data_IF_838678505236
#
_entry.id   IF_838678505236
#
_cell.length_a   1.000
_cell.length_b   1.000
_cell.length_c   1.000
_cell.angle_alpha   90.00
_cell.angle_beta   90.00
_cell.angle_gamma   90.00
#
_symmetry.space_group_name_H-M   'P 1'
#
loop_
_entity.id
_entity.type
_entity.pdbx_description
1 polymer ?
#
# COMPACT_ATOMS: atom_id res chain seq x y z
N UNK A 1 -19.61 -49.13 -3.69
CA UNK A 1 -19.26 -49.17 -4.90
C UNK A 1 -19.67 -47.69 -5.38
N UNK A 2 -18.52 -47.53 -5.93
CA UNK A 2 -19.26 -45.81 -6.66
C UNK A 2 -20.03 -46.36 -7.88
N UNK A 3 -20.49 -45.09 -8.46
CA UNK A 3 -20.91 -45.06 -9.78
C UNK A 3 -21.11 -43.19 -10.13
N UNK A 4 -20.17 -42.68 -10.00
CA UNK A 4 -20.37 -40.77 -10.15
C UNK A 4 -20.66 -41.17 -11.51
N UNK A 5 -21.49 -40.46 -12.48
CA UNK A 5 -21.38 -39.55 -14.02
C UNK A 5 -22.41 -39.10 -14.10
N UNK A 6 -21.97 -37.57 -13.89
CA UNK A 6 -22.58 -36.28 -14.23
C UNK A 6 -22.14 -36.66 -15.55
N UNK A 7 -23.11 -36.72 -16.30
CA UNK A 7 -22.80 -36.28 -17.75
C UNK A 7 -23.12 -35.11 -18.10
N UNK A 8 -22.11 -34.78 -18.52
CA UNK A 8 -21.78 -33.08 -18.88
C UNK A 8 -22.91 -32.58 -20.97
N UNK A 9 -23.69 -31.93 -20.32
CA UNK A 9 -24.19 -31.27 -21.87
C UNK A 9 -23.89 -30.11 -22.04
N UNK A 10 -22.91 -29.65 -22.12
CA UNK A 10 -23.10 -28.13 -22.93
C UNK A 10 -23.74 -28.63 -24.37
N UNK A 11 -24.66 -27.08 -24.46
CA UNK A 11 -23.91 -26.12 -25.33
C UNK A 11 -24.13 -24.56 -25.24
N UNK A 12 -22.95 -23.71 -25.29
CA UNK A 12 -23.18 -22.25 -25.70
C UNK A 12 -23.49 -20.85 -24.47
N UNK A 13 -22.04 -20.36 -24.03
CA UNK A 13 -22.40 -18.82 -23.77
C UNK A 13 -23.33 -18.60 -22.51
N UNK A 14 -22.60 -18.24 -21.62
CA UNK A 14 -21.65 -17.04 -21.17
C UNK A 14 -20.78 -17.20 -19.81
N UNK A 15 -19.92 -17.17 -19.90
CA UNK A 15 -18.73 -18.01 -18.91
C UNK A 15 -19.34 -16.84 -17.52
N UNK A 16 -19.58 -18.30 -16.61
CA UNK A 16 -19.51 -18.48 -15.26
C UNK A 16 -19.77 -19.78 -14.58
N UNK A 17 -18.71 -20.09 -14.42
CA UNK A 17 -18.58 -21.50 -13.92
C UNK A 17 -19.34 -20.82 -12.34
N UNK A 18 -19.81 -21.91 -12.16
CA UNK A 18 -20.83 -22.21 -11.06
C UNK A 18 -20.47 -22.11 -9.68
N UNK A 19 -20.27 -21.07 -9.00
CA UNK A 19 -19.78 -21.01 -7.82
C UNK A 19 -20.93 -21.60 -6.53
N UNK A 20 -20.98 -22.59 -6.00
CA UNK A 20 -21.87 -22.82 -5.35
C UNK A 20 -21.47 -22.34 -3.51
N UNK A 21 -22.52 -21.73 -3.01
CA UNK A 21 -22.57 -21.70 -1.57
C UNK A 21 -23.47 -22.07 -1.01
N UNK A 22 -22.43 -22.90 0.72
CA UNK A 22 -23.20 -23.05 1.52
C UNK A 22 -23.52 -22.05 2.38
N UNK A 23 -25.08 -21.90 2.56
CA UNK A 23 -25.75 -20.77 3.52
C UNK A 23 -26.49 -21.38 4.73
N UNK A 24 -26.10 -21.07 5.85
CA UNK A 24 -26.55 -21.76 7.32
C UNK A 24 -27.57 -20.54 7.46
N UNK A 25 -28.59 -20.56 7.69
CA UNK A 25 -29.18 -19.63 8.43
C UNK A 25 -30.22 -19.92 9.78
N UNK A 26 -29.48 -19.23 11.00
CA UNK A 26 -29.88 -18.96 12.42
C UNK A 26 -31.57 -18.08 12.17
N UNK A 27 -32.40 -19.13 12.58
CA UNK A 27 -34.05 -19.11 12.47
C UNK A 27 -34.38 -18.21 13.88
N UNK A 28 -33.44 -17.95 14.70
CA UNK A 28 -33.58 -16.70 16.05
C UNK A 28 -33.51 -15.14 15.66
N UNK A 29 -32.95 -14.88 14.47
CA UNK A 29 -32.41 -13.37 14.30
C UNK A 29 -33.70 -12.91 13.92
N UNK A 30 -34.54 -12.16 14.64
CA UNK A 30 -35.49 -11.03 13.86
C UNK A 30 -34.98 -9.94 13.38
N UNK A 31 -35.26 -9.97 11.98
CA UNK A 31 -35.55 -9.15 10.96
C UNK A 31 -34.54 -7.92 11.02
N UNK A 32 -33.92 -7.45 12.12
CA UNK A 32 -33.23 -6.10 12.09
C UNK A 32 -31.65 -6.21 11.67
N UNK A 33 -30.57 -7.31 11.35
CA UNK A 33 -29.63 -7.89 11.17
C UNK A 33 -29.41 -8.91 10.22
N UNK A 34 -28.06 -7.94 9.12
CA UNK A 34 -27.98 -9.52 7.87
C UNK A 34 -28.65 -10.64 8.00
N UNK A 35 -28.94 -11.33 7.55
CA UNK A 35 -30.30 -12.92 7.36
C UNK A 35 -28.82 -13.87 7.02
N UNK A 36 -27.89 -13.59 6.66
CA UNK A 36 -26.62 -14.24 6.66
C UNK A 36 -25.39 -14.49 7.48
N UNK A 37 -24.73 -15.58 7.90
CA UNK A 37 -22.69 -15.32 8.02
C UNK A 37 -22.81 -16.61 7.15
N UNK A 38 -21.91 -15.62 6.22
CA UNK A 38 -20.59 -16.51 5.37
C UNK A 38 -19.63 -17.14 5.76
N UNK A 39 -20.21 -18.21 5.99
CA UNK A 39 -18.95 -19.08 6.96
C UNK A 39 -18.14 -19.77 5.89
N UNK A 40 -16.84 -19.43 5.25
CA UNK A 40 -15.82 -20.00 4.74
C UNK A 40 -15.93 -21.82 4.14
N UNK A 41 -16.31 -21.58 2.53
CA UNK A 41 -15.23 -23.02 1.90
C UNK A 41 -13.95 -22.76 1.00
N UNK A 42 -12.96 -22.06 1.62
CA UNK A 42 -11.62 -22.47 1.53
C UNK A 42 -11.20 -24.12 1.63
N UNK A 43 -11.03 -24.73 0.55
CA UNK A 43 -10.45 -26.17 0.90
C UNK A 43 -8.56 -25.61 1.19
N UNK A 44 -7.98 -26.27 1.66
CA UNK A 44 -6.57 -25.65 2.00
C UNK A 44 -5.21 -25.62 0.77
N UNK A 45 -5.77 -25.58 -0.43
CA UNK A 45 -4.72 -25.12 -1.58
C UNK A 45 -5.70 -24.86 -2.52
N UNK A 46 -5.57 -23.31 -2.75
CA UNK A 46 -6.31 -23.01 -4.08
C UNK A 46 -7.43 -22.45 -4.34
N UNK A 47 -7.54 -21.11 -4.80
CA UNK A 47 -8.62 -20.15 -4.91
C UNK A 47 -9.54 -19.34 -4.21
N UNK A 48 -9.40 -18.78 -3.50
CA UNK A 48 -10.23 -18.03 -3.08
C UNK A 48 -10.71 -17.09 -4.29
N UNK A 49 -11.81 -17.64 -4.57
CA UNK A 49 -12.72 -16.51 -5.86
C UNK A 49 -12.74 -15.15 -4.87
N UNK A 50 -11.77 -14.34 -5.68
CA UNK A 50 -12.08 -13.02 -5.19
C UNK A 50 -13.37 -12.34 -6.60
N UNK A 51 -14.38 -12.33 -5.75
CA UNK A 51 -14.85 -11.02 -5.98
C UNK A 51 -14.28 -9.52 -6.13
N UNK A 52 -13.68 -9.50 -7.26
CA UNK A 52 -13.05 -8.39 -7.70
C UNK A 52 -13.55 -7.30 -6.84
N UNK A 53 -13.12 -6.78 -5.87
CA UNK A 53 -13.35 -5.31 -5.05
C UNK A 53 -13.94 -4.07 -5.92
N UNK A 54 -15.16 -4.39 -5.63
CA UNK A 54 -15.98 -3.21 -6.47
C UNK A 54 -17.13 -3.85 -7.25
N UNK A 55 -17.46 -5.10 -7.39
CA UNK A 55 -18.22 -6.02 -8.06
C UNK A 55 -19.73 -6.42 -7.05
N UNK A 56 -20.71 -5.64 -7.48
CA UNK A 56 -21.92 -5.63 -7.17
C UNK A 56 -22.77 -6.93 -8.01
N UNK A 57 -23.34 -7.56 -6.70
CA UNK A 57 -23.83 -8.74 -7.47
C UNK A 57 -25.66 -8.82 -6.96
N UNK A 58 -26.24 -8.84 -7.92
CA UNK A 58 -28.11 -8.76 -7.80
C UNK A 58 -28.51 -10.23 -7.49
N UNK A 59 -28.71 -10.46 -5.91
CA UNK A 59 -29.39 -12.15 -5.96
C UNK A 59 -30.66 -11.73 -7.09
N UNK A 60 -30.58 -12.63 -8.22
CA UNK A 60 -31.53 -13.16 -9.23
C UNK A 60 -32.50 -13.97 -8.25
N UNK A 61 -32.13 -15.22 -8.35
CA UNK A 61 -33.04 -16.37 -7.52
C UNK A 61 -32.42 -17.38 -6.37
N UNK A 62 -32.96 -17.77 -5.30
CA UNK A 62 -32.93 -18.50 -4.48
C UNK A 62 -33.56 -19.82 -4.32
N UNK A 63 -33.17 -21.36 -4.30
CA UNK A 63 -33.76 -21.86 -3.92
C UNK A 63 -33.05 -23.17 -3.41
N UNK A 64 -34.16 -23.78 -2.24
CA UNK A 64 -33.66 -24.57 -1.18
C UNK A 64 -33.43 -26.13 -2.05
N UNK A 65 -32.50 -26.56 -1.84
CA UNK A 65 -32.82 -28.14 -1.55
C UNK A 65 -32.96 -28.82 -0.87
N UNK A 66 -34.21 -29.84 -0.62
CA UNK A 66 -34.30 -30.60 0.47
C UNK A 66 -33.43 -30.43 1.99
N UNK A 67 -32.70 -30.37 1.97
CA UNK A 67 -31.18 -30.44 2.92
C UNK A 67 -30.99 -29.09 3.27
N UNK A 68 -31.74 -28.14 3.23
CA UNK A 68 -31.44 -27.27 4.34
C UNK A 68 -30.41 -25.88 3.54
N UNK A 69 -29.97 -26.38 1.97
CA UNK A 69 -28.92 -25.59 1.22
C UNK A 69 -29.78 -24.89 0.31
N UNK A 70 -29.36 -23.44 0.70
CA UNK A 70 -29.87 -22.45 -0.31
C UNK A 70 -28.51 -22.13 -1.68
N UNK A 71 -29.02 -22.75 -2.87
CA UNK A 71 -28.47 -22.35 -3.97
C UNK A 71 -28.63 -20.65 -4.16
N UNK A 72 -28.04 -19.76 -4.47
CA UNK A 72 -28.23 -18.76 -5.06
C UNK A 72 -27.54 -18.35 -6.55
N UNK A 73 -27.91 -17.76 -7.56
CA UNK A 73 -28.00 -17.18 -8.40
C UNK A 73 -27.54 -15.69 -8.26
N UNK A 74 -26.76 -15.54 -8.86
CA UNK A 74 -26.18 -14.40 -8.44
C UNK A 74 -25.93 -13.60 -9.73
N UNK A 75 -26.43 -12.04 -10.67
CA UNK A 75 -26.09 -11.70 -11.82
C UNK A 75 -25.27 -10.41 -11.22
N UNK A 76 -23.84 -10.24 -12.10
CA UNK A 76 -23.27 -9.24 -12.33
C UNK A 76 -24.14 -8.05 -12.77
N UNK A 77 -24.31 -7.13 -11.71
CA UNK A 77 -25.28 -6.12 -11.85
C UNK A 77 -24.59 -4.55 -12.16
N UNK A 78 -23.30 -4.39 -11.60
CA UNK A 78 -22.71 -3.69 -12.21
C UNK A 78 -21.03 -3.40 -11.99
N UNK A 79 -20.23 -3.76 -13.08
CA UNK A 79 -18.22 -3.32 -12.67
C UNK A 79 -17.97 -2.30 -12.45
N UNK A 80 -19.09 -1.26 -12.81
CA UNK A 80 -18.39 0.43 -12.57
C UNK A 80 -18.32 0.38 -10.78
N UNK A 81 -17.23 0.85 -10.65
CA UNK A 81 -16.49 1.06 -9.41
C UNK A 81 -16.98 2.53 -8.53
N UNK A 82 -18.08 2.85 -9.23
CA UNK A 82 -19.03 3.72 -8.57
C UNK A 82 -20.43 3.44 -7.75
N UNK A 83 -19.97 4.08 -6.40
CA UNK A 83 -20.94 3.82 -5.38
C UNK A 83 -20.99 2.97 -4.69
N UNK A 84 -19.50 2.30 -3.94
CA UNK A 84 -19.42 2.16 -2.87
C UNK A 84 -19.36 3.43 -1.57
N UNK A 85 -20.32 3.95 -1.46
CA UNK A 85 -20.31 4.70 -0.37
C UNK A 85 -18.96 4.75 1.36
N UNK A 86 -18.05 4.87 0.29
CA UNK A 86 -16.49 4.50 1.26
C UNK A 86 -16.38 6.02 1.97
N UNK A 87 -17.47 6.74 2.22
CA UNK A 87 -17.57 7.85 2.80
C UNK A 87 -17.18 7.63 4.20
N UNK A 88 -17.46 5.66 4.58
CA UNK A 88 -17.62 6.21 6.42
C UNK A 88 -15.89 5.61 7.00
N UNK A 89 -15.46 5.19 6.01
CA UNK A 89 -14.43 4.49 6.46
C UNK A 89 -12.86 4.76 5.65
N UNK A 90 -12.51 6.38 5.90
CA UNK A 90 -11.37 6.97 5.10
C UNK A 90 -9.94 6.07 5.00
N UNK A 91 -9.98 5.59 6.65
CA UNK A 91 -8.69 4.72 6.61
C UNK A 91 -8.95 3.46 5.83
N UNK A 92 -9.58 2.82 4.99
CA UNK A 92 -10.00 1.65 4.03
C UNK A 92 -9.08 2.41 2.99
N UNK A 93 -9.45 3.75 2.25
CA UNK A 93 -9.46 4.12 0.85
C UNK A 93 -7.56 4.03 1.15
N UNK A 94 -7.06 4.31 1.79
CA UNK A 94 -5.32 4.82 2.35
C UNK A 94 -4.97 3.13 1.94
N UNK A 95 -5.43 2.06 2.30
CA UNK A 95 -5.11 0.77 2.60
C UNK A 95 -5.09 0.24 1.12
N UNK A 96 -6.01 0.56 0.87
CA UNK A 96 -6.33 -0.35 -1.05
C UNK A 96 -5.28 0.43 -1.52
N UNK A 97 -5.72 1.97 -1.91
CA UNK A 97 -4.20 2.53 -2.56
C UNK A 97 -3.08 1.46 -2.49
N UNK A 98 -2.77 1.49 -1.26
CA UNK A 98 -0.82 0.37 -0.98
C UNK A 98 -0.89 -0.55 -1.69
N UNK A 99 -2.21 -1.82 -1.16
CA UNK A 99 -2.46 -3.26 -1.58
C UNK A 99 -1.95 -2.51 -3.21
N UNK A 100 -2.97 -1.69 -3.75
CA UNK A 100 -2.83 -2.24 -5.49
C UNK A 100 -1.68 -1.32 -5.72
N UNK A 101 -0.99 -0.57 -5.30
CA UNK A 101 0.85 -0.45 -5.57
C UNK A 101 1.44 -1.60 -5.45
N UNK A 102 1.01 -2.63 -4.60
CA UNK A 102 1.94 -3.67 -4.16
C UNK A 102 1.71 -4.38 -5.52
N UNK A 103 0.18 -4.72 -5.38
CA UNK A 103 0.30 -5.35 -6.92
C UNK A 103 0.43 -5.31 -8.46
N UNK A 104 1.07 -3.78 -8.46
CA UNK A 104 1.47 -3.31 -9.64
C UNK A 104 0.61 -2.34 -9.98
N UNK A 105 -0.84 -2.57 -9.47
CA UNK A 105 -2.06 -1.81 -10.61
C UNK A 105 -1.73 0.12 -10.06
N UNK A 106 -0.98 0.82 -10.84
CA UNK A 106 -0.71 2.03 -10.35
C UNK A 106 -1.63 2.69 -10.61
N UNK A 107 -2.77 2.69 -11.48
CA UNK A 107 -3.63 3.80 -11.88
C UNK A 107 -5.28 3.39 -11.10
N UNK A 108 -5.18 2.18 -10.62
CA UNK A 108 -6.00 2.36 -9.49
C UNK A 108 -6.01 2.89 -8.70
N UNK A 109 -4.52 2.51 -8.08
CA UNK A 109 -4.10 3.55 -6.60
C UNK A 109 -4.37 4.73 -6.90
N UNK A 110 -4.13 5.63 -8.46
CA UNK A 110 -4.56 6.91 -8.09
C UNK A 110 -5.84 7.17 -7.80
N UNK A 111 -6.38 6.41 -8.33
CA UNK A 111 -8.22 6.61 -7.72
C UNK A 111 -8.75 6.75 -6.88
N UNK A 112 -8.02 5.97 -5.96
CA UNK A 112 -8.56 5.75 -4.43
C UNK A 112 -7.26 6.70 -3.62
N UNK A 113 -6.46 7.42 -4.24
CA UNK A 113 -5.73 8.38 -3.18
C UNK A 113 -6.16 9.39 -3.90
N UNK A 114 -7.19 10.08 -5.03
CA UNK A 114 -7.60 10.87 -5.41
C UNK A 114 -8.78 11.38 -4.47
N UNK A 115 -9.65 9.98 -4.61
CA UNK A 115 -11.03 10.18 -3.67
C UNK A 115 -10.62 10.32 -2.45
N UNK A 116 -9.32 9.64 -1.65
CA UNK A 116 -9.22 10.16 -0.24
C UNK A 116 -9.03 11.75 -0.05
N UNK A 117 -7.93 12.04 -0.82
CA UNK A 117 -7.51 13.56 -1.07
C UNK A 117 -9.16 14.51 -1.09
N UNK A 118 -9.97 14.34 -1.94
CA UNK A 118 -11.53 15.00 -2.19
C UNK A 118 -12.45 15.02 -0.89
N UNK A 119 -11.76 14.25 0.23
CA UNK A 119 -12.95 13.68 0.70
C UNK A 119 -12.22 14.18 2.12
N UNK A 120 -10.94 14.61 2.37
CA UNK A 120 -10.55 15.08 3.38
C UNK A 120 -10.46 16.65 3.61
N UNK A 121 -10.38 17.44 5.02
CA UNK A 121 -10.01 18.45 5.32
C UNK A 121 -8.76 19.15 4.72
N UNK A 122 -7.90 19.61 4.54
CA UNK A 122 -6.66 20.14 3.99
C UNK A 122 -5.85 19.87 4.80
N UNK A 123 -5.81 20.47 6.00
CA UNK A 123 -4.54 19.98 7.07
C UNK A 123 -4.72 18.57 7.50
N UNK A 124 -5.69 17.82 6.69
CA UNK A 124 -6.17 16.41 7.08
C UNK A 124 -4.50 15.46 7.17
N UNK A 125 -3.66 14.66 8.09
CA UNK A 125 -2.20 14.37 7.99
C UNK A 125 -2.74 12.58 7.10
N UNK A 126 -3.58 12.26 6.69
CA UNK A 126 -3.66 11.35 5.60
C UNK A 126 -3.40 12.01 4.22
N UNK A 127 -3.72 13.05 3.97
CA UNK A 127 -3.29 13.49 2.73
C UNK A 127 -2.02 14.03 2.40
N UNK A 128 -0.85 13.81 3.40
CA UNK A 128 0.25 14.24 3.51
C UNK A 128 1.11 12.42 2.91
N UNK A 129 0.41 11.20 3.43
CA UNK A 129 0.57 9.90 2.80
C UNK A 129 0.12 9.96 1.59
N UNK A 130 -1.12 10.37 1.43
CA UNK A 130 -1.44 10.24 -0.16
C UNK A 130 -0.54 10.99 -1.27
N UNK A 131 -0.53 12.06 -0.59
CA UNK A 131 1.02 13.10 -1.77
C UNK A 131 2.35 12.19 -1.48
N UNK A 132 2.71 11.95 -0.66
CA UNK A 132 3.76 10.85 -0.62
C UNK A 132 3.52 9.91 -1.59
N UNK A 133 2.57 8.90 -1.85
CA UNK A 133 2.14 8.12 -2.69
C UNK A 133 2.47 8.38 -4.08
N UNK A 134 1.38 9.47 -4.13
CA UNK A 134 1.43 10.44 -5.70
C UNK A 134 2.60 10.68 -6.17
N UNK A 135 3.43 11.16 -5.42
CA UNK A 135 4.76 11.85 -5.36
C UNK A 135 5.75 10.60 -5.67
N UNK A 136 5.76 9.57 -4.98
CA UNK A 136 6.61 8.41 -5.46
C UNK A 136 6.20 7.98 -6.98
N UNK A 137 4.70 7.71 -7.13
CA UNK A 137 4.25 7.28 -8.64
C UNK A 137 4.86 8.35 -9.32
N UNK A 138 4.70 9.78 -9.37
CA UNK A 138 4.90 10.39 -10.30
C UNK A 138 6.74 10.44 -10.85
N UNK A 139 7.68 10.21 -9.48
CA UNK A 139 9.15 9.99 -9.64
C UNK A 139 9.22 8.61 -10.56
N UNK A 140 8.67 7.77 -10.03
CA UNK A 140 8.99 6.31 -11.11
C UNK A 140 7.98 6.60 -12.49
N UNK A 141 7.32 7.07 -12.60
CA UNK A 141 7.19 7.72 -14.20
C UNK A 141 8.00 8.83 -14.61
N UNK A 142 8.91 9.07 -13.97
CA UNK A 142 10.18 10.55 -14.50
C UNK A 142 9.33 11.42 -14.30
N UNK A 143 8.04 11.90 -14.34
CA UNK A 143 7.27 12.90 -13.73
C UNK A 143 7.69 13.98 -12.07
N UNK A 144 9.61 14.47 -12.63
CA UNK A 144 10.18 15.23 -11.78
C UNK A 144 9.55 16.41 -10.99
N UNK A 145 8.94 17.12 -12.10
CA UNK A 145 8.27 18.32 -11.44
C UNK A 145 6.84 18.00 -10.87
N UNK A 146 6.11 17.26 -10.94
CA UNK A 146 4.84 16.96 -10.46
C UNK A 146 5.24 16.32 -9.03
N UNK A 147 6.10 14.96 -9.13
CA UNK A 147 7.23 14.25 -7.63
C UNK A 147 6.90 15.63 -6.81
N UNK A 148 7.99 16.75 -7.21
CA UNK A 148 8.33 17.72 -6.16
C UNK A 148 7.66 18.62 -5.99
N UNK A 149 6.24 18.53 -6.31
CA UNK A 149 4.92 19.55 -5.88
C UNK A 149 4.36 18.69 -5.24
N UNK A 150 3.99 17.36 -5.16
CA UNK A 150 3.27 16.31 -4.33
C UNK A 150 3.99 15.83 -2.80
N UNK A 151 5.74 15.72 -2.93
CA UNK A 151 6.50 16.00 -2.00
C UNK A 151 6.17 17.31 -1.20
N UNK A 152 6.61 18.52 -1.78
CA UNK A 152 6.50 19.75 -0.76
C UNK A 152 4.92 19.72 -0.45
N UNK A 153 3.54 19.51 -0.72
CA UNK A 153 2.37 19.25 -0.32
C UNK A 153 2.27 18.78 0.75
N UNK A 154 3.09 17.30 0.58
CA UNK A 154 3.06 16.76 1.87
C UNK A 154 4.01 16.97 3.10
N UNK A 155 5.24 17.99 2.96
CA UNK A 155 6.10 18.02 3.86
C UNK A 155 5.31 19.30 4.54
N UNK A 156 4.55 20.00 3.65
CA UNK A 156 3.98 21.31 4.08
C UNK A 156 2.84 20.74 5.34
N UNK A 157 2.57 19.92 5.12
CA UNK A 157 1.52 19.52 6.26
C UNK A 157 2.00 18.39 7.47
N UNK A 158 3.13 17.82 7.21
CA UNK A 158 4.33 17.09 8.25
C UNK A 158 4.22 18.02 8.97
N UNK A 159 4.96 19.24 8.14
CA UNK A 159 5.95 20.33 9.26
C UNK A 159 4.55 21.54 9.85
N UNK A 160 3.22 21.57 9.55
CA UNK A 160 2.46 21.92 10.35
C UNK A 160 2.08 21.06 11.40
N UNK A 161 1.94 19.38 11.22
CA UNK A 161 1.61 18.74 12.11
C UNK A 161 2.45 18.47 13.43
N UNK A 162 3.69 17.94 12.76
CA UNK A 162 4.47 17.18 13.46
C UNK A 162 5.78 17.96 13.73
N UNK A 163 6.09 19.00 13.05
CA UNK A 163 7.13 20.43 13.44
C UNK A 163 8.03 19.51 12.20
N UNK A 164 9.32 20.21 12.33
CA UNK A 164 10.71 20.15 11.55
C UNK A 164 11.37 18.98 11.91
N UNK A 165 11.31 18.41 12.98
CA UNK A 165 11.94 17.73 13.90
C UNK A 165 11.18 16.28 13.97
N UNK A 166 11.09 15.73 12.44
CA UNK A 166 9.80 14.61 12.27
C UNK A 166 10.32 13.74 11.43
N UNK A 167 10.07 12.22 11.67
CA UNK A 167 10.30 10.83 10.50
C UNK A 167 9.70 10.98 9.75
N UNK A 168 8.65 11.62 9.31
CA UNK A 168 7.72 11.97 8.01
C UNK A 168 8.09 12.75 7.35
N UNK A 169 8.40 14.05 7.80
CA UNK A 169 9.63 15.55 7.31
C UNK A 169 10.66 14.89 7.01
N UNK A 170 11.78 14.08 7.73
CA UNK A 170 12.88 13.57 7.28
C UNK A 170 12.52 12.97 5.62
N UNK A 171 11.68 12.05 5.79
CA UNK A 171 11.28 11.13 4.71
C UNK A 171 10.69 12.29 3.17
N UNK A 172 10.53 13.02 3.50
CA UNK A 172 10.11 14.25 1.97
C UNK A 172 10.80 14.61 1.75
N UNK A 173 11.92 15.30 2.80
CA UNK A 173 13.24 15.78 3.00
C UNK A 173 14.30 14.88 1.74
N UNK A 174 13.82 13.77 2.27
CA UNK A 174 15.13 12.89 1.69
C UNK A 174 14.57 12.34 -0.17
N UNK A 175 13.29 11.93 -0.21
CA UNK A 175 12.56 11.84 -1.49
C UNK A 175 12.58 12.93 -2.34
N UNK A 176 12.90 14.52 -1.85
CA UNK A 176 13.09 15.69 -2.21
C UNK A 176 14.51 15.79 -2.42
N UNK A 177 15.17 15.39 -1.92
CA UNK A 177 16.62 15.75 -2.60
C UNK A 177 17.23 14.17 -3.51
N UNK A 178 16.61 13.19 -3.35
CA UNK A 178 16.66 12.73 -4.72
C UNK A 178 15.94 12.28 -6.18
N UNK A 179 14.90 13.51 -6.06
CA UNK A 179 14.81 14.00 -7.31
C UNK A 179 15.76 15.15 -7.83
N UNK A 180 16.09 15.77 -7.09
CA UNK A 180 17.57 16.41 -7.33
C UNK A 180 18.67 16.01 -8.19
N UNK A 181 18.56 14.94 -7.13
CA UNK A 181 19.71 14.12 -7.50
C UNK A 181 19.41 13.61 -9.16
N UNK A 182 18.48 13.11 -9.05
CA UNK A 182 18.06 12.52 -10.46
C UNK A 182 18.35 13.93 -11.60
N UNK A 183 17.78 14.50 -11.15
CA UNK A 183 17.58 15.48 -12.13
C UNK A 183 19.76 16.23 -12.39
N UNK A 184 20.53 15.62 -11.73
CA UNK A 184 21.85 16.24 -11.78
C UNK A 184 21.90 17.22 -10.80
N UNK A 185 21.33 17.95 -10.53
CA UNK A 185 21.29 19.20 -9.38
C UNK A 185 21.82 18.72 -7.87
N UNK A 186 22.93 18.02 -7.82
CA UNK A 186 23.81 18.01 -6.66
C UNK A 186 23.88 18.22 -5.27
N UNK A 187 23.44 20.07 -5.56
CA UNK A 187 23.94 20.84 -4.65
C UNK A 187 22.36 20.85 -3.81
N UNK A 188 21.35 21.11 -4.44
CA UNK A 188 20.26 20.95 -4.11
C UNK A 188 20.01 19.74 -3.57
N UNK A 189 20.49 18.30 -4.17
CA UNK A 189 20.27 17.18 -3.63
C UNK A 189 20.91 17.28 -2.22
N UNK A 190 22.07 17.86 -2.15
CA UNK A 190 23.41 17.66 -0.65
C UNK A 190 21.97 18.27 0.40
N UNK A 191 21.87 19.51 -0.39
CA UNK A 191 21.09 20.61 0.76
C UNK A 191 19.59 19.83 1.62
N UNK A 192 18.62 18.67 0.77
CA UNK A 192 17.53 18.48 0.75
C UNK A 192 17.89 16.93 2.27
N UNK A 193 19.17 16.48 1.57
CA UNK A 193 19.54 15.40 2.52
C UNK A 193 19.98 15.77 3.95
N UNK A 194 20.96 17.16 3.63
CA UNK A 194 21.41 17.65 5.33
C UNK A 194 19.87 17.97 6.36
N UNK A 195 18.99 18.28 5.37
CA UNK A 195 17.60 18.72 6.13
C UNK A 195 16.98 17.22 6.55
N UNK A 196 16.57 16.03 5.99
CA UNK A 196 16.21 15.38 6.62
C UNK A 196 17.24 14.28 7.51
N UNK A 197 19.00 14.84 7.62
CA UNK A 197 19.57 14.03 8.58
C UNK A 197 19.10 15.36 9.90
N UNK A 198 18.78 16.91 10.04
CA UNK A 198 18.55 17.56 11.23
C UNK A 198 17.03 17.28 11.40
N UNK A 199 16.31 17.04 10.69
CA UNK A 199 14.73 16.42 10.75
C UNK A 199 15.06 15.05 11.66
N UNK A 200 15.55 14.14 11.55
CA UNK A 200 16.12 12.87 11.81
C UNK A 200 16.20 12.90 13.51
N UNK A 201 17.12 14.45 13.81
CA UNK A 201 17.70 14.58 15.16
C UNK A 201 18.59 13.85 15.92
N UNK A 202 18.76 13.31 17.39
CA UNK A 202 19.29 12.25 17.94
C UNK A 202 17.98 11.24 18.45
N UNK A 203 17.83 10.49 17.41
CA UNK A 203 17.08 9.42 18.46
C UNK A 203 17.07 8.38 18.93
N UNK A 204 16.99 8.37 20.24
CA UNK A 204 17.07 7.32 21.27
C UNK A 204 16.47 5.60 20.91
N UNK A 205 15.43 6.11 20.61
CA UNK A 205 15.04 4.70 19.79
C UNK A 205 15.23 4.21 18.71
N UNK A 206 16.56 4.50 17.86
CA UNK A 206 17.46 3.82 16.99
C UNK A 206 15.81 3.78 15.61
N UNK A 207 14.97 3.97 15.50
CA UNK A 207 14.06 4.60 14.13
C UNK A 207 14.76 5.50 13.47
N UNK A 208 15.09 6.40 13.66
CA UNK A 208 16.04 7.14 12.97
C UNK A 208 16.99 7.35 12.28
N UNK A 209 17.74 6.27 13.34
CA UNK A 209 19.14 5.58 12.69
C UNK A 209 19.27 4.81 11.48
N UNK A 210 18.21 4.10 11.07
CA UNK A 210 18.13 3.52 9.99
C UNK A 210 17.74 4.38 8.93
N UNK A 211 16.67 5.32 8.91
CA UNK A 211 16.92 6.70 8.01
C UNK A 211 17.63 7.36 7.94
N UNK A 212 18.81 7.59 9.08
CA UNK A 212 19.95 8.52 8.95
C UNK A 212 20.98 7.38 7.62
N UNK A 213 20.99 6.23 7.93
CA UNK A 213 22.09 5.34 7.37
C UNK A 213 21.65 5.57 5.69
N UNK A 214 20.53 5.73 5.36
CA UNK A 214 19.75 5.76 4.22
C UNK A 214 20.36 7.68 3.59
N UNK A 215 20.07 8.24 4.29
CA UNK A 215 20.31 9.43 4.04
C UNK A 215 22.13 9.83 3.66
N UNK A 216 23.25 8.90 4.65
CA UNK A 216 24.43 8.80 4.53
C UNK A 216 24.57 8.07 2.86
N UNK A 217 24.08 7.25 2.59
CA UNK A 217 24.22 6.23 1.33
C UNK A 217 24.14 7.33 0.12
N UNK A 218 23.31 8.16 0.67
CA UNK A 218 22.06 8.72 -0.51
C UNK A 218 23.23 10.29 -1.16
N UNK A 219 24.07 10.52 -0.03
CA UNK A 219 25.07 11.61 -0.04
C UNK A 219 26.21 11.28 -0.33
N UNK A 220 26.45 9.53 -0.09
CA UNK A 220 27.60 8.87 -1.15
C UNK A 220 27.68 8.90 -2.48
N UNK A 221 25.96 8.41 -2.99
CA UNK A 221 26.34 8.71 -4.03
C UNK A 221 26.09 9.79 -4.74
N UNK A 222 25.72 10.61 -4.06
CA UNK A 222 25.96 12.39 -4.96
C UNK A 222 27.67 12.64 -4.87
N UNK A 223 28.28 11.61 -4.17
CA UNK A 223 29.81 11.96 -4.05
C UNK A 223 30.42 11.39 -5.88
N UNK A 224 30.15 10.20 -5.06
CA UNK A 224 30.52 9.21 -6.41
C UNK A 224 30.16 9.77 -7.69
N UNK A 225 28.84 10.45 -7.80
CA UNK A 225 28.27 10.69 -8.88
C UNK A 225 29.35 11.77 -9.61
N UNK A 226 29.90 12.72 -8.81
CA UNK A 226 30.88 13.73 -8.78
C UNK A 226 32.12 12.94 -8.70
N UNK A 227 32.31 11.67 -8.80
CA UNK A 227 33.68 11.07 -9.46
C UNK A 227 34.50 11.61 -7.74
N UNK A 228 33.80 12.27 -6.73
CA UNK A 228 34.40 12.40 -5.52
C UNK A 228 34.69 11.12 -4.47
N UNK A 229 35.80 10.18 -4.84
CA UNK A 229 35.36 9.06 -4.35
C UNK A 229 35.65 8.65 -2.88
N UNK A 230 36.76 9.43 -2.60
CA UNK A 230 37.22 9.32 -0.91
C UNK A 230 35.97 9.75 0.05
N UNK A 231 35.11 10.87 -0.43
CA UNK A 231 34.20 11.72 0.44
C UNK A 231 32.99 10.44 0.27
N UNK A 232 32.82 9.93 -0.71
CA UNK A 232 31.57 8.81 -1.22
C UNK A 232 32.00 7.82 -0.46
N UNK A 233 33.32 6.88 -0.42
CA UNK A 233 33.37 6.07 0.82
C UNK A 233 33.37 6.59 2.78
N UNK A 234 33.93 7.80 2.66
CA UNK A 234 33.59 8.23 3.98
C UNK A 234 31.89 7.70 4.45
N UNK A 235 31.36 8.96 3.28
CA UNK A 235 29.66 8.37 3.94
C UNK A 235 28.82 7.22 3.77
N UNK A 236 29.78 6.31 2.76
CA UNK A 236 28.95 4.91 2.96
C UNK A 236 29.49 3.91 3.92
N UNK A 237 31.01 4.62 4.60
CA UNK A 237 30.86 4.05 5.92
C UNK A 237 30.41 4.55 6.62
N UNK A 238 29.91 5.81 7.15
CA UNK A 238 28.76 6.38 7.95
C UNK A 238 27.56 5.34 8.27
N UNK A 239 27.12 5.01 6.82
CA UNK A 239 26.07 4.26 6.76
C UNK A 239 25.96 2.90 7.51
N UNK A 240 27.25 2.41 6.85
CA UNK A 240 27.52 1.13 7.05
C UNK A 240 27.98 1.03 8.74
N UNK A 241 28.36 1.77 9.41
CA UNK A 241 28.84 1.76 10.52
C UNK A 241 27.17 1.41 11.74
N UNK A 242 26.35 2.76 11.08
CA UNK A 242 24.95 2.73 11.81
C UNK A 242 24.11 1.36 11.75
N UNK A 243 24.18 0.58 10.46
CA UNK A 243 23.74 -0.67 9.99
C UNK A 243 24.07 -1.54 11.21
N UNK A 244 25.72 -1.77 10.77
CA UNK A 244 25.88 -2.91 12.08
C UNK A 244 25.67 -2.73 13.25
N UNK A 245 25.80 -1.32 13.69
CA UNK A 245 25.44 -1.60 15.64
C UNK A 245 23.71 -1.87 15.40
N UNK A 246 22.99 -2.02 14.63
CA UNK A 246 21.40 -2.51 14.60
C UNK A 246 20.85 -3.71 13.91
N UNK A 247 21.79 -3.89 13.28
CA UNK A 247 21.48 -5.18 12.71
C UNK A 247 23.32 -6.19 12.99
N UNK A 248 22.96 -6.61 13.55
CA UNK A 248 24.19 -7.03 14.43
C UNK A 248 24.42 -8.31 13.36
N UNK A 249 25.16 -8.47 12.65
CA UNK A 249 24.75 -10.46 11.79
C UNK A 249 25.41 -11.05 12.78
N UNK A 250 24.19 -12.15 12.70
CA UNK A 250 24.52 -13.66 13.25
C UNK A 250 26.10 -14.25 13.12
N UNK A 251 26.81 -13.54 12.97
CA UNK A 251 28.46 -13.79 13.44
C UNK A 251 28.45 -14.50 15.15
N UNK A 252 27.91 -13.85 15.88
CA UNK A 252 28.14 -14.07 17.45
C UNK A 252 27.04 -14.96 17.67
N UNK A 253 26.47 -15.92 17.14
CA UNK A 253 25.37 -16.63 17.16
C UNK A 253 26.34 -18.46 17.07
N UNK A 254 27.20 -18.71 16.23
CA UNK A 254 27.99 -19.35 16.00
C UNK A 254 29.25 -19.78 16.86
N UNK A 255 29.67 -19.02 17.52
CA UNK A 255 30.49 -18.73 18.69
C UNK A 255 30.83 -19.07 20.07
N UNK A 256 29.36 -19.74 20.29
CA UNK A 256 28.96 -19.81 21.50
C UNK A 256 28.19 -21.04 22.14
N UNK A 257 28.88 -22.55 22.46
CA UNK A 257 28.24 -23.54 22.72
C UNK A 257 28.42 -24.44 21.47
#
# INVERSE_FOLDING_TARGET
MFEDKAVSYLPNSDGLERVLFKIEADRRVSSDKPFANIKSLSYDQEDEILFMLGSIFQIVQVWSDNQEIWRVRLKLYSEKSEQIDLSRDKNQLLSFGHVLMTMGKVEEAKIYYQRLLDGLSYDHPDRARCYEALGSIADEQGDYETSLQLYNESLNINISKGGRQDSDTASNYNSIGEIYRKKGDYVKAREYYDKALEALGKDPAGKALAKQAVCYNNIGIVYQEKKQYNEALDYYNKAFEIRKKYFPSDETSLGMS
#
